data_IF_806396421725
#
_entry.id   IF_806396421725
#
_cell.length_a   1.000
_cell.length_b   1.000
_cell.length_c   1.000
_cell.angle_alpha   90.00
_cell.angle_beta   90.00
_cell.angle_gamma   90.00
#
_symmetry.space_group_name_H-M   'P 1'
#
loop_
_entity.id
_entity.type
_entity.pdbx_description
1 polymer ?
#
# COMPACT_ATOMS: atom_id res chain seq x y z
N UNK A 1 -5.40 9.41 27.29
CA UNK A 1 -6.19 9.69 27.71
C UNK A 1 -7.51 10.28 27.28
N UNK A 2 -8.56 10.33 27.45
CA UNK A 2 -9.42 10.92 26.48
C UNK A 2 -9.12 12.77 26.08
N UNK A 3 -8.33 13.21 26.96
CA UNK A 3 -8.01 14.42 26.75
C UNK A 3 -6.86 14.61 25.71
N UNK A 4 -6.10 13.47 25.68
CA UNK A 4 -4.84 13.50 24.52
C UNK A 4 -5.65 13.42 23.02
N UNK A 5 -7.27 12.90 23.15
CA UNK A 5 -7.74 13.14 21.66
C UNK A 5 -8.71 14.17 21.27
N UNK A 6 -8.66 15.22 22.16
CA UNK A 6 -9.07 16.21 22.21
C UNK A 6 -7.72 17.63 20.96
N UNK A 7 -7.98 17.31 19.62
CA UNK A 7 -6.96 17.63 18.23
C UNK A 7 -7.49 19.04 17.92
N UNK A 8 -8.44 19.08 17.86
CA UNK A 8 -9.03 21.00 17.75
C UNK A 8 -7.93 22.09 17.96
N UNK A 9 -7.04 21.76 18.01
CA UNK A 9 -6.01 23.09 18.55
C UNK A 9 -6.62 24.58 18.31
N UNK A 10 -6.80 25.42 18.48
CA UNK A 10 -7.09 26.90 18.41
C UNK A 10 -6.08 27.32 18.85
N UNK A 11 -5.36 28.25 17.71
CA UNK A 11 -3.98 29.42 18.16
C UNK A 11 -4.71 30.28 19.34
N UNK A 12 -3.92 30.45 20.22
CA UNK A 12 -4.34 31.78 21.38
C UNK A 12 -2.82 32.80 21.11
N UNK A 13 -3.24 33.69 20.07
CA UNK A 13 -2.37 34.53 20.16
C UNK A 13 -1.79 35.39 22.06
N UNK A 14 -0.81 35.24 22.07
CA UNK A 14 -0.47 35.83 23.43
C UNK A 14 -0.74 37.44 23.34
N UNK A 15 -1.50 38.36 24.02
CA UNK A 15 -1.16 40.16 24.38
C UNK A 15 0.27 40.28 25.14
N UNK A 16 0.08 41.58 24.76
CA UNK A 16 1.50 42.21 24.52
C UNK A 16 1.54 42.58 26.30
N UNK A 17 0.75 42.84 27.22
CA UNK A 17 0.41 43.15 28.80
C UNK A 17 1.93 42.14 29.52
N UNK A 18 1.92 40.82 29.34
CA UNK A 18 2.47 39.50 29.55
C UNK A 18 4.03 39.56 29.13
N UNK A 19 4.35 40.68 28.18
CA UNK A 19 5.96 40.77 27.81
C UNK A 19 6.26 41.42 28.84
N UNK A 20 6.02 42.29 29.73
CA UNK A 20 6.85 43.11 30.61
C UNK A 20 6.95 42.23 31.57
N UNK A 21 6.72 41.16 32.45
CA UNK A 21 6.19 40.05 33.56
C UNK A 21 7.64 39.25 33.09
N UNK A 22 7.91 38.93 31.77
CA UNK A 22 8.57 37.62 31.44
C UNK A 22 10.00 38.47 31.04
N UNK A 23 10.18 39.75 30.63
CA UNK A 23 11.60 39.93 30.32
C UNK A 23 12.14 40.34 32.06
N UNK A 24 11.22 40.32 33.10
CA UNK A 24 12.09 40.75 34.23
C UNK A 24 12.37 39.16 34.79
N UNK A 25 12.37 38.12 34.28
CA UNK A 25 12.51 36.83 35.01
C UNK A 25 13.99 36.42 33.66
N UNK A 26 13.98 36.73 32.16
CA UNK A 26 14.96 36.27 31.85
C UNK A 26 15.90 37.29 31.14
N UNK A 27 17.22 37.59 31.21
CA UNK A 27 18.51 37.89 30.66
C UNK A 27 18.10 38.16 29.17
N UNK A 28 17.51 37.35 28.74
CA UNK A 28 17.41 36.84 26.94
C UNK A 28 16.02 37.73 26.30
N UNK A 29 16.53 38.45 25.37
CA UNK A 29 15.58 39.85 24.52
C UNK A 29 14.22 38.31 24.32
N UNK A 30 13.04 39.07 24.50
CA UNK A 30 11.88 38.35 24.25
C UNK A 30 10.85 39.07 23.47
N UNK A 31 10.49 38.85 22.63
CA UNK A 31 10.02 39.64 21.43
C UNK A 31 8.67 39.23 20.95
N UNK A 32 7.88 39.20 20.80
CA UNK A 32 6.10 39.37 20.91
C UNK A 32 6.26 39.51 18.57
N UNK A 33 6.00 38.53 18.02
CA UNK A 33 5.43 38.61 16.85
C UNK A 33 4.31 37.48 16.58
N UNK A 34 3.51 38.29 15.57
CA UNK A 34 2.55 37.25 15.06
C UNK A 34 1.38 36.25 16.40
N UNK A 35 1.35 36.85 17.65
CA UNK A 35 1.57 36.31 19.09
C UNK A 35 2.33 35.12 19.56
N UNK A 36 3.43 34.58 18.94
CA UNK A 36 4.02 33.58 19.16
C UNK A 36 5.35 34.61 20.06
N UNK A 37 5.85 33.99 21.75
CA UNK A 37 7.02 34.57 21.73
C UNK A 37 8.46 34.23 21.18
N UNK A 38 9.57 35.03 20.59
CA UNK A 38 10.74 34.69 20.81
C UNK A 38 11.73 34.96 21.26
N UNK A 39 12.61 33.92 21.73
CA UNK A 39 13.71 33.81 22.64
C UNK A 39 14.83 34.05 22.09
N UNK A 40 15.36 35.08 22.03
CA UNK A 40 16.81 35.62 21.44
C UNK A 40 17.26 37.24 20.94
N UNK A 41 18.69 36.84 20.13
CA UNK A 41 18.99 38.61 19.84
C UNK A 41 18.18 39.37 18.50
N UNK A 42 17.39 38.48 17.49
CA UNK A 42 16.65 38.82 16.77
C UNK A 42 16.25 37.64 16.07
N UNK A 43 14.95 37.03 17.03
CA UNK A 43 14.96 35.63 16.37
C UNK A 43 13.45 35.90 15.47
N UNK A 44 12.99 36.49 15.75
CA UNK A 44 11.97 37.11 14.90
C UNK A 44 12.21 37.22 13.10
N UNK A 45 13.49 37.63 12.93
CA UNK A 45 13.61 38.65 11.19
C UNK A 45 15.12 37.27 11.13
N UNK A 46 15.70 37.53 12.23
CA UNK A 46 17.10 36.39 11.97
C UNK A 46 17.37 35.59 12.60
N UNK A 47 16.17 33.87 12.56
CA UNK A 47 16.60 32.96 13.62
C UNK A 47 18.16 32.42 13.81
N UNK A 48 18.24 32.25 14.63
CA UNK A 48 20.26 31.32 14.45
C UNK A 48 19.64 30.44 15.74
N UNK A 49 20.37 29.45 15.57
CA UNK A 49 20.62 28.24 16.22
C UNK A 49 20.85 28.56 17.78
N UNK A 50 20.15 28.24 18.64
CA UNK A 50 19.91 28.64 20.02
C UNK A 50 18.56 29.30 20.68
N UNK A 51 17.96 29.98 19.14
CA UNK A 51 16.34 30.92 19.44
C UNK A 51 15.36 30.40 19.46
N UNK A 52 14.49 30.61 20.42
CA UNK A 52 13.24 29.75 20.87
C UNK A 52 12.21 30.57 20.46
N UNK A 53 10.95 29.66 19.85
CA UNK A 53 9.77 30.22 19.63
C UNK A 53 8.85 29.42 20.45
N UNK A 54 7.96 30.05 21.45
CA UNK A 54 6.81 29.14 22.01
C UNK A 54 6.00 30.02 21.38
N UNK A 55 4.91 28.90 21.15
CA UNK A 55 3.18 28.78 20.91
C UNK A 55 2.55 28.35 21.34
N UNK A 56 1.34 29.15 21.76
CA UNK A 56 0.16 28.77 22.51
C UNK A 56 -0.81 28.12 21.71
N UNK A 57 -1.71 27.00 22.01
CA UNK A 57 -2.95 26.50 21.46
C UNK A 57 -4.36 25.98 22.76
N UNK A 58 -4.48 26.33 22.54
CA UNK A 58 -6.04 25.81 23.49
C UNK A 58 -7.17 25.18 22.81
N UNK A 59 -7.73 24.38 23.43
CA UNK A 59 -8.91 23.51 22.51
C UNK A 59 -10.16 24.45 23.50
N UNK A 60 -10.93 25.09 22.57
CA UNK A 60 -11.91 26.07 22.93
C UNK A 60 -13.09 24.71 23.66
N UNK A 61 -14.04 25.23 25.01
CA UNK A 61 -15.03 24.09 25.45
C UNK A 61 -15.95 23.97 24.13
N UNK A 62 -15.98 22.74 23.70
CA UNK A 62 -16.38 22.25 22.68
C UNK A 62 -17.58 21.01 23.24
N UNK A 63 -18.49 20.77 22.91
CA UNK A 63 -19.38 19.27 22.70
C UNK A 63 -18.82 18.04 22.65
N UNK A 64 -18.42 17.48 22.74
CA UNK A 64 -18.04 15.95 22.18
C UNK A 64 -19.28 14.82 23.02
N UNK A 65 -18.97 13.44 22.21
CA UNK A 65 -18.97 12.52 22.52
C UNK A 65 -18.40 11.22 22.80
N UNK A 66 -18.28 10.95 23.81
CA UNK A 66 -17.59 10.25 24.53
C UNK A 66 -18.25 8.40 25.08
N UNK A 67 -17.33 7.23 24.67
CA UNK A 67 -17.93 5.78 24.78
C UNK A 67 -16.78 5.60 25.55
N UNK A 68 -16.89 5.36 27.08
CA UNK A 68 -15.71 4.45 28.13
C UNK A 68 -16.61 4.12 29.06
N UNK A 69 -15.95 2.97 29.69
CA UNK A 69 -16.00 2.47 31.02
C UNK A 69 -16.14 3.92 32.30
N UNK A 70 -17.22 4.20 32.77
CA UNK A 70 -17.48 4.87 34.20
C UNK A 70 -16.96 3.81 35.55
N UNK A 71 -16.00 4.55 36.14
CA UNK A 71 -15.18 3.63 37.07
C UNK A 71 -15.40 4.94 38.15
N UNK A 72 -16.40 5.15 39.28
CA UNK A 72 -16.73 6.27 39.92
C UNK A 72 -16.61 7.38 39.21
N UNK A 73 -15.61 8.48 39.62
CA UNK A 73 -15.67 9.94 38.94
C UNK A 73 -15.39 10.26 37.57
N UNK A 74 -14.51 8.70 37.27
CA UNK A 74 -13.20 8.85 35.95
C UNK A 74 -13.82 7.82 35.20
N UNK A 75 -13.56 8.21 33.71
CA UNK A 75 -13.55 7.76 32.61
C UNK A 75 -12.37 6.95 32.22
N UNK A 76 -12.65 5.79 32.09
CA UNK A 76 -11.11 5.01 31.63
C UNK A 76 -11.78 3.57 30.17
N UNK A 77 -10.57 3.57 29.63
CA UNK A 77 -10.59 2.19 28.77
C UNK A 77 -11.36 0.94 29.03
N UNK A 78 -12.42 0.79 28.46
CA UNK A 78 -13.14 -0.40 28.62
C UNK A 78 -12.70 -1.90 27.76
N UNK A 79 -11.85 -2.61 28.72
CA UNK A 79 -11.29 -3.76 28.24
C UNK A 79 -12.47 -4.69 27.56
N UNK A 80 -12.41 -5.50 26.24
CA UNK A 80 -12.96 -6.42 26.06
C UNK A 80 -13.08 -7.60 26.18
N UNK A 81 -13.43 -8.82 26.24
CA UNK A 81 -13.49 -10.17 26.59
C UNK A 81 -12.67 -10.88 25.29
N UNK A 82 -12.54 -10.45 23.96
CA UNK A 82 -12.28 -10.86 23.12
C UNK A 82 -10.89 -9.95 22.56
N UNK A 83 -10.00 -9.27 23.65
CA UNK A 83 -9.09 -8.49 23.38
C UNK A 83 -9.16 -7.18 22.20
N UNK A 84 -8.33 -5.68 22.73
CA UNK A 84 -8.96 -4.52 22.19
C UNK A 84 -9.33 -3.47 23.34
N UNK A 85 -9.24 -2.71 23.75
CA UNK A 85 -9.61 -1.46 24.15
C UNK A 85 -10.69 -0.98 23.65
N UNK A 86 -11.98 -0.48 24.26
CA UNK A 86 -13.22 0.58 23.33
C UNK A 86 -12.91 1.86 24.59
N UNK A 87 -12.49 2.77 24.00
CA UNK A 87 -12.14 4.26 24.34
C UNK A 87 -12.87 4.97 23.08
N UNK A 88 -14.12 5.72 22.53
CA UNK A 88 -14.12 6.15 21.47
C UNK A 88 -14.50 7.27 22.25
N UNK A 89 -14.13 8.51 21.33
CA UNK A 89 -14.12 10.25 21.29
C UNK A 89 -14.45 10.93 19.80
N UNK A 90 -15.72 11.67 20.03
CA UNK A 90 -16.14 12.20 18.47
C UNK A 90 -16.40 13.88 18.85
N UNK A 91 -16.11 14.41 18.26
CA UNK A 91 -16.63 15.70 17.94
C UNK A 91 -18.26 15.79 18.01
N UNK A 92 -18.37 16.81 18.38
CA UNK A 92 -20.68 17.18 18.51
C UNK A 92 -21.29 16.02 19.15
N UNK A 93 -22.69 16.11 18.90
CA UNK A 93 -23.77 15.12 19.80
C UNK A 93 -24.04 14.04 18.98
N UNK A 94 -23.24 13.18 18.80
CA UNK A 94 -23.48 12.14 17.85
C UNK A 94 -24.79 10.70 18.82
N UNK A 95 -25.29 9.69 18.45
CA UNK A 95 -25.71 8.77 18.52
C UNK A 95 -24.97 7.74 19.22
N UNK A 96 -24.85 6.98 19.76
CA UNK A 96 -24.41 5.46 20.74
C UNK A 96 -24.31 4.63 19.34
N UNK A 97 -25.17 4.55 18.23
CA UNK A 97 -24.72 3.60 17.24
C UNK A 97 -24.11 3.77 16.11
N UNK A 98 -24.47 5.64 15.66
CA UNK A 98 -23.32 6.01 14.56
C UNK A 98 -21.71 6.24 15.31
N UNK A 99 -21.38 6.23 16.43
CA UNK A 99 -20.03 6.31 17.01
C UNK A 99 -19.54 4.84 16.46
N UNK A 100 -20.10 3.62 17.21
CA UNK A 100 -19.83 2.34 17.20
C UNK A 100 -19.73 2.23 15.49
N UNK A 101 -20.51 2.73 14.34
CA UNK A 101 -20.68 2.55 12.95
C UNK A 101 -19.30 2.93 12.79
N UNK A 102 -18.67 4.54 12.74
CA UNK A 102 -18.17 5.33 12.38
C UNK A 102 -16.88 4.24 12.95
N UNK A 103 -16.47 4.32 13.91
CA UNK A 103 -15.51 3.27 14.67
C UNK A 103 -15.16 2.16 13.59
N UNK A 104 -16.24 1.27 13.17
CA UNK A 104 -16.06 0.09 12.27
C UNK A 104 -15.64 -0.01 11.20
N UNK A 105 -16.29 1.44 10.09
CA UNK A 105 -15.61 2.02 9.18
C UNK A 105 -14.23 2.47 9.08
N UNK A 106 -13.90 3.16 9.94
CA UNK A 106 -12.53 3.78 10.15
C UNK A 106 -11.81 2.31 10.23
N UNK A 107 -11.89 1.58 11.03
CA UNK A 107 -10.88 0.41 11.41
C UNK A 107 -10.85 -0.30 10.03
N UNK A 108 -12.12 -0.56 9.67
CA UNK A 108 -12.17 -1.31 8.15
C UNK A 108 -11.39 -1.32 7.13
N UNK A 109 -11.34 0.37 7.11
CA UNK A 109 -11.29 1.30 5.97
C UNK A 109 -9.39 1.09 6.20
N UNK A 110 -8.81 1.47 7.45
CA UNK A 110 -7.66 1.57 7.68
C UNK A 110 -6.60 0.55 7.17
N UNK A 111 -7.28 -1.06 7.73
CA UNK A 111 -6.99 -2.33 7.36
C UNK A 111 -6.74 -2.64 5.81
N UNK A 112 -7.97 -2.21 5.16
CA UNK A 112 -8.21 -2.34 3.77
C UNK A 112 -6.60 -1.36 3.15
N UNK A 113 -6.72 0.11 3.33
CA UNK A 113 -5.96 0.93 2.71
C UNK A 113 -4.43 0.26 3.38
N UNK A 114 -4.03 -0.34 4.54
CA UNK A 114 -2.89 -0.57 4.31
C UNK A 114 -2.41 -1.81 3.60
N UNK A 115 -3.18 -2.92 3.40
CA UNK A 115 -3.23 -3.44 2.90
C UNK A 115 -2.89 -3.36 1.14
N UNK A 116 -4.03 -2.59 1.12
CA UNK A 116 -3.23 -1.64 -0.39
C UNK A 116 -2.05 -1.06 -0.79
N UNK A 117 -1.30 0.01 0.36
CA UNK A 117 -0.32 0.40 0.57
C UNK A 117 0.83 -0.74 0.76
N UNK A 118 0.58 -1.93 1.37
CA UNK A 118 1.73 -3.00 1.07
C UNK A 118 1.53 -4.41 -0.10
N UNK A 119 0.68 -3.84 -0.90
CA UNK A 119 0.45 -4.58 -1.80
C UNK A 119 1.53 -3.92 -2.92
N UNK A 120 1.39 -2.40 -2.76
CA UNK A 120 2.00 -1.56 -3.86
C UNK A 120 3.32 -1.36 -3.61
N UNK A 121 3.93 -1.42 -2.26
CA UNK A 121 5.20 -1.40 -1.81
C UNK A 121 5.71 -3.39 -2.02
N UNK A 122 5.45 -3.82 -2.43
CA UNK A 122 5.76 -5.31 -2.37
C UNK A 122 6.01 -5.48 -4.11
N UNK A 123 4.42 -4.96 -4.97
CA UNK A 123 4.35 -4.63 -6.43
C UNK A 123 5.84 -3.67 -6.75
N UNK A 124 6.11 -2.42 -6.37
CA UNK A 124 7.20 -1.78 -6.95
C UNK A 124 8.47 -2.33 -6.76
N UNK A 125 8.91 -2.82 -5.25
CA UNK A 125 10.09 -3.66 -4.92
C UNK A 125 10.05 -5.16 -5.89
N UNK A 126 9.35 -5.33 -6.21
CA UNK A 126 9.32 -7.03 -7.13
C UNK A 126 10.07 -6.46 -8.30
N UNK A 127 9.39 -5.29 -8.89
CA UNK A 127 9.89 -4.49 -10.22
C UNK A 127 10.89 -4.30 -10.46
N UNK A 128 11.50 -3.82 -9.22
CA UNK A 128 13.05 -3.31 -9.26
C UNK A 128 13.99 -4.59 -9.05
N UNK A 129 13.61 -5.81 -8.47
CA UNK A 129 14.33 -7.00 -8.36
C UNK A 129 14.59 -7.59 -9.55
N UNK A 130 13.42 -7.42 -10.74
CA UNK A 130 12.78 -8.13 -11.53
C UNK A 130 13.98 -7.49 -12.88
N UNK A 131 14.14 -6.25 -12.37
CA UNK A 131 14.80 -5.51 -13.31
C UNK A 131 16.54 -5.27 -12.96
N UNK A 132 16.67 -5.33 -11.64
CA UNK A 132 18.50 -6.05 -11.56
C UNK A 132 18.43 -7.36 -12.55
N UNK A 133 17.59 -8.17 -12.27
CA UNK A 133 17.38 -10.08 -12.77
C UNK A 133 18.01 -9.88 -14.04
N UNK A 134 17.38 -8.65 -14.85
CA UNK A 134 17.04 -8.40 -16.29
C UNK A 134 18.75 -8.40 -16.40
N UNK A 135 18.99 -7.01 -15.54
CA UNK A 135 20.90 -6.56 -16.45
C UNK A 135 21.22 -7.55 -15.85
N UNK A 136 21.17 -8.98 -14.59
CA UNK A 136 22.23 -10.04 -14.91
C UNK A 136 22.22 -11.48 -15.36
N UNK A 137 21.05 -11.45 -15.86
CA UNK A 137 20.92 -12.50 -16.84
C UNK A 137 21.61 -11.71 -18.89
N UNK A 138 21.78 -10.62 -18.79
CA UNK A 138 22.64 -10.67 -19.91
C UNK A 138 24.00 -11.18 -19.70
N UNK A 139 24.76 -11.61 -18.61
CA UNK A 139 25.66 -11.76 -18.12
C UNK A 139 26.05 -13.21 -18.57
N UNK A 140 24.96 -14.05 -18.23
CA UNK A 140 24.30 -15.72 -18.04
C UNK A 140 23.80 -15.76 -18.81
N UNK A 141 24.41 -17.15 -20.00
CA UNK A 141 23.62 -17.10 -21.21
C UNK A 141 22.37 -18.15 -20.86
N UNK A 142 22.35 -18.64 -19.97
CA UNK A 142 21.46 -19.55 -19.52
C UNK A 142 20.01 -19.19 -19.18
N UNK A 143 19.62 -18.19 -18.39
CA UNK A 143 18.53 -17.50 -18.22
C UNK A 143 18.60 -16.46 -19.59
N UNK A 144 18.50 -16.65 -20.77
CA UNK A 144 17.93 -15.75 -22.08
C UNK A 144 16.74 -16.24 -22.32
N UNK A 145 16.80 -17.47 -22.58
CA UNK A 145 15.06 -18.11 -22.64
C UNK A 145 13.78 -17.63 -21.81
N UNK A 146 14.43 -16.98 -20.28
CA UNK A 146 13.22 -16.65 -19.76
C UNK A 146 12.84 -15.66 -19.69
N UNK A 147 13.68 -14.61 -20.81
CA UNK A 147 13.74 -12.93 -20.43
C UNK A 147 12.33 -12.47 -21.65
N UNK A 148 11.54 -13.31 -22.41
CA UNK A 148 10.57 -12.94 -23.07
C UNK A 148 9.34 -12.84 -22.43
N UNK A 149 8.72 -13.05 -21.42
CA UNK A 149 8.09 -12.57 -20.27
C UNK A 149 8.15 -11.42 -19.53
N UNK A 150 7.29 -10.27 -20.61
CA UNK A 150 7.78 -8.80 -19.45
C UNK A 150 7.64 -8.88 -18.31
N UNK A 151 8.81 -8.79 -17.69
CA UNK A 151 8.81 -8.60 -15.96
C UNK A 151 8.14 -7.88 -15.15
N UNK A 152 7.18 -6.97 -15.84
CA UNK A 152 6.06 -6.28 -14.92
C UNK A 152 4.77 -7.05 -14.81
N UNK A 153 4.75 -8.00 -15.45
CA UNK A 153 3.27 -9.12 -15.66
C UNK A 153 3.67 -10.31 -14.73
N UNK A 154 5.08 -10.74 -14.35
CA UNK A 154 5.36 -11.62 -13.48
C UNK A 154 5.91 -10.64 -12.16
N UNK A 155 6.17 -9.40 -11.89
CA UNK A 155 5.81 -9.25 -10.99
C UNK A 155 4.94 -8.76 -10.00
N UNK A 156 3.77 -8.67 -10.75
CA UNK A 156 2.17 -8.17 -10.34
C UNK A 156 1.99 -9.69 -10.16
N UNK A 157 1.85 -10.91 -10.45
CA UNK A 157 1.55 -12.38 -10.04
C UNK A 157 2.17 -12.19 -9.18
N UNK A 158 3.71 -12.26 -8.97
CA UNK A 158 4.08 -12.87 -7.80
C UNK A 158 4.12 -11.35 -6.46
N UNK A 159 3.17 -10.45 -6.95
CA UNK A 159 3.15 -9.29 -5.72
C UNK A 159 1.63 -9.94 -5.35
N UNK A 160 0.78 -10.27 -5.55
CA UNK A 160 -0.64 -10.85 -5.35
C UNK A 160 -0.63 -11.58 -4.54
N UNK A 161 0.39 -13.13 -4.99
CA UNK A 161 0.49 -13.94 -3.88
C UNK A 161 1.05 -13.72 -2.96
N UNK A 162 2.18 -12.74 -2.65
CA UNK A 162 2.72 -12.49 -1.62
C UNK A 162 1.71 -11.63 -0.39
N UNK A 163 0.74 -10.78 -1.39
CA UNK A 163 -0.43 -9.68 -0.47
C UNK A 163 -1.01 -10.89 -0.17
N UNK A 164 -1.74 -11.62 -0.99
CA UNK A 164 -2.54 -13.03 -0.45
C UNK A 164 -1.81 -13.90 0.75
N UNK A 165 -0.71 -14.03 0.90
CA UNK A 165 0.11 -14.57 1.47
C UNK A 165 0.02 -13.87 3.15
N UNK A 166 0.54 -12.85 3.21
CA UNK A 166 0.41 -11.62 4.29
C UNK A 166 -0.83 -11.71 4.87
N UNK A 167 -1.77 -11.48 3.77
CA UNK A 167 -3.08 -11.36 4.45
C UNK A 167 -3.40 -12.58 4.99
N UNK A 168 -3.51 -13.68 4.64
CA UNK A 168 -3.74 -15.07 5.06
C UNK A 168 -2.82 -15.10 6.68
N UNK A 169 -1.63 -14.99 6.41
CA UNK A 169 -0.79 -14.79 8.06
C UNK A 169 -1.52 -13.57 8.86
N UNK A 170 -2.09 -13.12 8.63
CA UNK A 170 -2.20 -12.42 9.78
C UNK A 170 -3.96 -12.44 9.94
N UNK A 171 -4.59 -13.36 9.44
CA UNK A 171 -5.96 -14.03 9.58
C UNK A 171 -5.64 -15.21 10.53
N UNK A 172 -4.78 -15.94 10.53
CA UNK A 172 -4.06 -17.75 10.83
C UNK A 172 -5.11 -17.71 12.08
N UNK A 173 -4.83 -16.81 13.14
CA UNK A 173 -5.03 -17.24 14.48
C UNK A 173 -6.50 -16.42 14.94
N UNK A 174 -6.46 -15.73 14.33
CA UNK A 174 -8.50 -14.82 14.37
C UNK A 174 -9.21 -15.48 13.65
N UNK A 175 -9.03 -15.79 12.25
CA UNK A 175 -10.12 -16.32 11.07
C UNK A 175 -9.37 -17.38 10.52
N UNK A 176 -9.30 -18.79 10.47
CA UNK A 176 -8.59 -19.87 9.77
C UNK A 176 -8.92 -20.05 9.00
N UNK A 177 -10.87 -19.83 8.92
CA UNK A 177 -11.63 -20.19 7.47
C UNK A 177 -11.06 -19.33 6.20
N UNK A 178 -10.66 -18.02 6.85
CA UNK A 178 -10.74 -17.07 5.52
C UNK A 178 -9.25 -17.14 5.50
N UNK A 179 -8.31 -17.70 5.91
CA UNK A 179 -7.01 -17.49 5.46
C UNK A 179 -6.62 -19.05 4.69
N UNK A 180 -7.57 -20.58 5.29
CA UNK A 180 -7.62 -21.50 4.17
C UNK A 180 -7.93 -21.08 2.65
N UNK A 181 -8.95 -20.25 2.34
CA UNK A 181 -9.73 -19.76 1.22
C UNK A 181 -8.84 -19.25 0.82
N UNK A 182 -8.12 -18.12 1.04
CA UNK A 182 -6.99 -16.99 0.58
C UNK A 182 -5.79 -17.94 0.24
N UNK A 183 -5.14 -18.96 1.13
CA UNK A 183 -3.94 -19.65 0.24
C UNK A 183 -4.42 -20.40 -0.88
N UNK A 184 -6.01 -20.93 -1.35
CA UNK A 184 -6.71 -22.04 -2.41
C UNK A 184 -6.58 -21.04 -3.15
N UNK A 185 -7.10 -19.39 -3.30
CA UNK A 185 -6.82 -18.21 -4.33
C UNK A 185 -5.45 -18.59 -4.82
N UNK A 186 -4.71 -18.21 -4.05
CA UNK A 186 -3.13 -17.91 -4.00
C UNK A 186 -2.62 -18.98 -5.16
N UNK A 187 -2.36 -20.21 -4.14
CA UNK A 187 -2.76 -21.42 -5.08
C UNK A 187 -3.05 -21.32 -6.60
N UNK A 188 -4.40 -20.95 -6.94
CA UNK A 188 -4.97 -21.33 -8.60
C UNK A 188 -4.31 -19.98 -9.58
N UNK A 189 -3.87 -18.80 -8.54
CA UNK A 189 -3.14 -17.82 -9.54
C UNK A 189 -1.62 -18.66 -10.39
N UNK A 190 -0.79 -19.31 -9.30
CA UNK A 190 0.34 -19.68 -9.45
C UNK A 190 -0.07 -20.77 -10.72
N UNK A 191 -1.15 -21.65 -11.00
CA UNK A 191 -1.62 -22.81 -11.70
C UNK A 191 -1.66 -21.58 -12.82
N UNK A 192 -2.77 -20.63 -12.74
CA UNK A 192 -2.92 -19.83 -13.99
C UNK A 192 -1.71 -19.76 -15.23
N UNK A 193 -0.62 -18.89 -14.28
CA UNK A 193 0.44 -18.53 -14.86
C UNK A 193 1.05 -20.01 -15.69
N UNK A 194 1.01 -21.32 -15.38
CA UNK A 194 1.55 -22.58 -15.27
C UNK A 194 1.11 -23.00 -16.77
N UNK A 195 -0.35 -22.56 -16.75
CA UNK A 195 -1.44 -22.71 -17.90
C UNK A 195 -0.96 -21.48 -19.61
N UNK A 196 -0.87 -20.83 -18.93
CA UNK A 196 -0.27 -19.84 -19.68
C UNK A 196 1.02 -19.55 -20.42
N UNK A 197 1.88 -20.74 -20.39
CA UNK A 197 3.37 -21.22 -20.64
C UNK A 197 3.31 -22.37 -21.58
N UNK A 198 1.75 -23.47 -21.28
CA UNK A 198 1.57 -24.18 -22.62
C UNK A 198 1.29 -23.34 -24.10
N UNK A 199 -0.16 -22.59 -23.88
CA UNK A 199 -0.33 -22.18 -24.85
C UNK A 199 0.73 -21.13 -25.31
N UNK A 200 1.74 -20.71 -25.17
CA UNK A 200 2.61 -19.99 -25.98
C UNK A 200 3.68 -20.80 -26.67
N UNK A 201 3.73 -21.94 -25.80
CA UNK A 201 4.49 -23.18 -26.70
C UNK A 201 3.93 -23.79 -27.34
N UNK A 202 2.87 -23.87 -27.61
CA UNK A 202 1.72 -24.13 -28.94
C UNK A 202 1.80 -23.24 -29.83
N UNK A 203 1.83 -21.85 -30.48
CA UNK A 203 1.95 -21.12 -31.00
C UNK A 203 3.32 -21.03 -31.64
N UNK A 204 4.48 -21.68 -30.80
CA UNK A 204 5.51 -21.47 -31.33
C UNK A 204 5.77 -22.87 -32.71
N UNK A 205 5.46 -24.01 -31.98
CA UNK A 205 5.66 -24.97 -32.96
C UNK A 205 4.66 -25.04 -34.04
N UNK A 206 3.39 -24.22 -34.15
CA UNK A 206 2.38 -24.75 -35.21
C UNK A 206 3.43 -23.30 -36.33
N UNK A 207 3.95 -22.33 -35.81
CA UNK A 207 4.75 -21.57 -36.47
C UNK A 207 5.85 -21.75 -37.70
N UNK A 208 6.78 -23.02 -36.61
CA UNK A 208 7.72 -23.53 -36.98
C UNK A 208 7.64 -24.14 -38.34
N UNK A 209 6.03 -24.79 -38.45
CA UNK A 209 5.53 -26.24 -39.34
C UNK A 209 5.32 -25.38 -40.22
N UNK A 210 4.98 -24.47 -40.44
CA UNK A 210 4.33 -23.50 -41.42
C UNK A 210 5.64 -22.45 -42.60
N UNK A 211 6.80 -22.62 -41.97
CA UNK A 211 7.65 -22.29 -42.67
C UNK A 211 7.97 -23.47 -43.60
N UNK A 212 8.08 -21.95 -45.30
CA UNK A 212 8.05 -22.90 -46.75
C UNK A 212 9.66 -23.56 -46.53
N UNK A 213 9.90 -24.83 -46.83
CA UNK A 213 10.69 -25.11 -47.23
C UNK A 213 11.30 -25.14 -48.36
N UNK A 214 12.21 -24.72 -49.06
CA UNK A 214 12.62 -24.63 -50.39
C UNK A 214 13.12 -25.92 -51.03
N UNK A 215 12.49 -27.07 -51.52
CA UNK A 215 13.08 -28.21 -52.50
C UNK A 215 13.72 -27.50 -53.68
N UNK A 216 15.46 -28.00 -53.80
CA UNK A 216 15.50 -28.20 -54.96
C UNK A 216 15.42 -29.30 -55.89
N UNK A 217 14.63 -29.04 -56.84
CA UNK A 217 14.38 -29.80 -58.10
C UNK A 217 15.66 -30.03 -58.96
N UNK A 218 15.57 -31.30 -59.57
CA UNK A 218 17.02 -31.77 -60.20
C UNK A 218 16.94 -30.91 -61.34
N UNK A 219 15.79 -30.09 -61.66
CA UNK A 219 15.95 -29.62 -63.50
C UNK A 219 16.19 -27.61 -62.75
N UNK A 220 16.93 -27.36 -62.28
CA UNK A 220 17.50 -25.92 -62.03
C UNK A 220 16.59 -24.76 -61.50
N UNK A 221 15.26 -25.05 -61.34
CA UNK A 221 14.58 -24.32 -60.80
C UNK A 221 13.93 -24.08 -59.92
N UNK A 222 13.84 -22.79 -58.69
CA UNK A 222 13.52 -23.21 -57.69
C UNK A 222 12.11 -22.90 -57.34
N UNK A 223 11.22 -23.60 -56.99
CA UNK A 223 9.92 -23.36 -57.06
C UNK A 223 9.55 -23.52 -55.08
N UNK A 224 9.10 -21.95 -54.82
CA UNK A 224 8.48 -21.85 -53.82
C UNK A 224 7.02 -22.49 -53.50
N UNK A 225 7.24 -24.01 -52.36
CA UNK A 225 5.38 -24.12 -52.52
C UNK A 225 4.90 -23.54 -51.21
N UNK A 226 3.76 -22.72 -51.46
CA UNK A 226 3.11 -21.97 -50.45
C UNK A 226 2.22 -23.03 -49.49
N UNK A 227 2.34 -23.04 -48.53
CA UNK A 227 1.38 -24.23 -47.94
C UNK A 227 -0.15 -23.79 -47.84
N UNK A 228 -1.26 -24.40 -48.35
CA UNK A 228 -2.41 -24.27 -48.76
C UNK A 228 -2.78 -25.01 -47.38
N UNK A 229 -4.09 -24.67 -46.98
CA UNK A 229 -4.75 -25.13 -45.37
C UNK A 229 -5.92 -25.90 -45.59
N UNK A 230 -5.86 -26.77 -47.33
CA UNK A 230 -6.37 -26.98 -47.87
C UNK A 230 -6.69 -29.01 -47.33
N UNK A 231 -7.08 -29.56 -46.29
CA UNK A 231 -7.03 -31.10 -46.75
C UNK A 231 -8.05 -31.76 -47.61
N UNK A 232 -7.40 -31.58 -48.96
CA UNK A 232 -8.45 -32.14 -49.58
C UNK A 232 -8.23 -34.21 -49.48
N UNK A 233 -9.51 -33.97 -48.99
CA UNK A 233 -10.11 -35.67 -48.46
C UNK A 233 -10.17 -35.95 -49.82
N UNK A 234 -9.14 -36.91 -50.16
CA UNK A 234 -9.43 -38.31 -51.30
C UNK A 234 -9.59 -39.15 -50.58
N UNK A 235 -11.22 -39.66 -50.96
CA UNK A 235 -11.86 -40.21 -51.02
C UNK A 235 -11.47 -41.89 -51.84
N UNK A 236 -11.27 -43.08 -51.56
CA UNK A 236 -10.59 -43.84 -52.71
C UNK A 236 -11.67 -44.39 -52.89
N UNK A 237 -11.95 -44.06 -54.54
CA UNK A 237 -12.69 -45.18 -54.94
C UNK A 237 -12.79 -47.12 -55.06
N UNK A 238 -13.59 -47.10 -54.92
CA UNK A 238 -13.71 -48.87 -54.57
C UNK A 238 -14.13 -49.94 -56.53
#
# INVERSE_FOLDING_TARGET
GIVDELNNYQYLPIEKAQIQELQNISDAKISLKFGNYYIGKDPAYNPQIGDFRIKFEVVSPTTVTVIAKQSDSDLIPYQTRIAGKIELFEYGTLDVKDMFEHARVFNNSLIWFLRFVGFLLVFIGLGVIFQVFRVLATVIPFFHSILHYSGWLAAFIFSITFTLDTIASAWLYYRPLAAIILILISLAFLFLLKGMQSVIKTKENTQQSIKPHTVLVPSGHTVIVKPSLTQEIVIPDK
#
